data_IF_784584400011
#
_entry.id   IF_784584400011
#
_cell.length_a   1.000
_cell.length_b   1.000
_cell.length_c   1.000
_cell.angle_alpha   90.00
_cell.angle_beta   90.00
_cell.angle_gamma   90.00
#
_symmetry.space_group_name_H-M   'P 1'
#
loop_
_entity.id
_entity.type
_entity.pdbx_description
1 polymer ?
#
# COMPACT_ATOMS: atom_id res chain seq x y z
N UNK A 1 -14.75 -11.37 41.82
CA UNK A 1 -15.58 -10.43 41.31
C UNK A 1 -15.97 -11.49 39.89
N UNK A 2 -17.16 -11.39 39.56
CA UNK A 2 -17.58 -12.76 38.36
C UNK A 2 -16.80 -12.46 37.18
N UNK A 3 -16.22 -13.19 36.42
CA UNK A 3 -15.51 -13.00 35.30
C UNK A 3 -16.57 -13.07 34.20
N UNK A 4 -17.11 -11.97 33.88
CA UNK A 4 -18.06 -12.01 32.88
C UNK A 4 -17.40 -12.60 31.18
N UNK A 5 -18.07 -13.71 31.14
CA UNK A 5 -17.70 -14.45 29.50
C UNK A 5 -17.59 -13.28 28.61
N UNK A 6 -16.41 -12.97 27.85
CA UNK A 6 -16.30 -12.49 26.80
C UNK A 6 -17.76 -12.37 25.75
N UNK A 7 -18.28 -11.43 25.43
CA UNK A 7 -19.23 -11.68 24.45
C UNK A 7 -19.05 -12.07 23.18
N UNK A 8 -19.37 -12.99 22.54
CA UNK A 8 -19.07 -13.41 21.27
C UNK A 8 -19.96 -12.34 20.36
N UNK A 9 -20.57 -11.55 20.55
CA UNK A 9 -21.29 -10.44 19.74
C UNK A 9 -20.47 -9.25 19.79
N UNK A 10 -19.82 -8.37 18.26
CA UNK A 10 -19.63 -7.45 18.23
C UNK A 10 -21.00 -6.53 16.88
N UNK A 11 -20.51 -5.26 16.99
CA UNK A 11 -21.82 -4.65 15.97
C UNK A 11 -20.76 -4.92 14.28
N UNK A 12 -19.63 -4.61 14.75
CA UNK A 12 -19.57 -5.15 13.56
C UNK A 12 -17.66 -6.02 13.51
N UNK A 13 -17.31 -7.08 12.63
CA UNK A 13 -16.38 -7.72 12.36
C UNK A 13 -15.43 -7.03 11.43
N UNK A 14 -14.06 -6.64 11.58
CA UNK A 14 -13.32 -6.42 10.63
C UNK A 14 -11.77 -7.45 10.27
N UNK A 15 -12.12 -7.88 9.26
CA UNK A 15 -11.74 -9.03 8.93
C UNK A 15 -10.10 -8.93 8.32
N UNK A 16 -8.79 -8.73 8.84
CA UNK A 16 -8.06 -8.43 8.38
C UNK A 16 -7.20 -7.00 9.16
N UNK A 17 -6.30 -7.70 9.78
CA UNK A 17 -5.52 -6.63 10.93
C UNK A 17 -3.94 -5.95 10.10
N UNK A 18 -4.15 -5.80 9.09
CA UNK A 18 -2.78 -5.18 7.81
C UNK A 18 -3.39 -3.65 8.28
N UNK A 19 -2.75 -2.74 7.79
CA UNK A 19 -2.86 -1.50 8.37
C UNK A 19 -4.22 -0.70 7.99
N UNK A 20 -4.72 -1.45 7.06
CA UNK A 20 -6.25 -0.95 6.20
C UNK A 20 -7.01 -0.90 7.17
N UNK A 21 -7.08 -2.61 7.61
CA UNK A 21 -8.16 -3.45 8.81
C UNK A 21 -7.84 -1.99 9.52
N UNK A 22 -7.27 -2.09 10.29
CA UNK A 22 -6.69 -1.38 11.61
C UNK A 22 -7.41 0.23 11.61
N UNK A 23 -6.81 0.65 10.55
CA UNK A 23 -7.50 2.49 10.47
C UNK A 23 -9.14 1.82 10.53
N UNK A 24 -9.71 1.55 9.73
CA UNK A 24 -11.15 0.65 9.93
C UNK A 24 -11.49 0.61 10.95
N UNK A 25 -10.92 -0.55 11.85
CA UNK A 25 -11.17 -0.56 13.27
C UNK A 25 -11.45 0.53 14.00
N UNK A 26 -10.43 1.64 14.04
CA UNK A 26 -10.04 2.64 14.97
C UNK A 26 -11.17 3.44 14.56
N UNK A 27 -11.42 3.80 13.52
CA UNK A 27 -12.24 5.05 12.52
C UNK A 27 -14.12 4.46 12.49
N UNK A 28 -14.38 3.04 12.79
CA UNK A 28 -15.46 2.74 13.02
C UNK A 28 -16.03 2.93 14.57
N UNK A 29 -14.72 2.79 15.67
CA UNK A 29 -14.94 2.89 16.94
C UNK A 29 -15.23 4.22 17.30
N UNK A 30 -14.60 5.36 16.77
CA UNK A 30 -14.85 6.41 16.86
C UNK A 30 -15.93 6.89 16.30
N UNK A 31 -16.79 6.05 15.91
CA UNK A 31 -17.89 6.23 15.69
C UNK A 31 -19.04 5.13 16.45
N UNK A 32 -18.51 5.40 17.88
CA UNK A 32 -18.95 4.63 18.86
C UNK A 32 -19.55 3.06 18.68
N UNK A 33 -18.89 2.27 17.35
CA UNK A 33 -19.32 0.95 17.58
C UNK A 33 -18.02 -0.30 18.07
N UNK A 34 -19.05 -0.94 18.50
CA UNK A 34 -18.25 -2.33 18.95
C UNK A 34 -17.58 -3.03 17.87
N UNK A 35 -16.33 -2.97 18.21
CA UNK A 35 -15.42 -3.86 16.83
C UNK A 35 -14.74 -4.60 17.10
N UNK A 36 -14.84 -5.82 16.79
CA UNK A 36 -13.86 -7.34 16.82
C UNK A 36 -12.84 -7.46 15.46
N UNK A 37 -11.86 -7.20 15.86
CA UNK A 37 -10.89 -7.05 14.32
C UNK A 37 -9.94 -8.37 14.54
N UNK A 38 -10.20 -9.32 13.66
CA UNK A 38 -9.70 -10.41 13.27
C UNK A 38 -8.52 -10.41 11.95
N UNK A 39 -7.83 -11.79 12.56
CA UNK A 39 -6.77 -12.30 11.35
C UNK A 39 -5.77 -13.19 12.24
N UNK A 40 -5.28 -14.04 10.80
CA UNK A 40 -4.64 -15.26 11.68
C UNK A 40 -3.51 -15.27 11.64
N UNK A 41 -2.94 -13.79 11.99
CA UNK A 41 -1.52 -13.56 11.69
C UNK A 41 -0.77 -12.69 12.95
N UNK A 42 -0.03 -11.97 13.15
CA UNK A 42 0.03 -10.77 14.23
C UNK A 42 0.05 -9.68 13.23
N UNK A 43 -1.19 -8.62 13.98
CA UNK A 43 -1.29 -7.54 13.04
C UNK A 43 -0.03 -6.82 12.57
N UNK A 44 -0.70 -6.61 10.91
CA UNK A 44 1.02 -5.66 10.20
C UNK A 44 1.86 -6.68 9.72
N UNK A 45 1.79 -8.02 10.14
CA UNK A 45 3.65 -8.32 9.19
C UNK A 45 3.23 -9.28 8.19
N UNK A 46 2.01 -9.21 7.50
CA UNK A 46 2.07 -9.57 6.10
C UNK A 46 2.38 -8.25 5.06
N UNK A 47 1.69 -7.77 3.77
CA UNK A 47 1.63 -6.84 3.24
C UNK A 47 2.45 -5.41 3.87
N UNK A 48 1.68 -5.02 4.92
CA UNK A 48 2.06 -3.86 5.39
C UNK A 48 3.13 -4.08 5.80
N UNK A 49 4.21 -4.93 6.30
CA UNK A 49 5.70 -4.99 7.29
C UNK A 49 6.40 -4.24 6.01
N UNK A 50 6.70 -4.31 4.54
CA UNK A 50 7.32 -4.30 3.43
C UNK A 50 7.11 -3.26 2.70
N UNK A 51 6.50 -2.21 3.28
CA UNK A 51 6.15 -0.57 2.67
C UNK A 51 7.78 -0.02 2.64
N UNK A 52 7.37 0.66 1.22
CA UNK A 52 9.13 2.00 1.70
C UNK A 52 8.85 2.82 3.08
N UNK A 53 7.84 3.16 3.77
CA UNK A 53 7.20 4.30 4.75
C UNK A 53 6.82 5.08 4.20
N UNK A 54 6.46 5.77 2.93
CA UNK A 54 6.03 6.29 2.45
C UNK A 54 4.10 7.10 2.34
N UNK A 55 3.83 7.53 3.59
CA UNK A 55 2.45 8.53 3.08
C UNK A 55 2.42 9.38 1.83
N UNK A 56 2.11 9.32 0.84
CA UNK A 56 2.62 9.44 -0.21
C UNK A 56 1.34 10.42 -0.89
N UNK A 57 1.82 11.92 0.00
CA UNK A 57 0.98 12.92 -1.06
C UNK A 57 0.95 13.22 -2.26
N UNK A 58 2.61 12.65 -2.93
CA UNK A 58 2.56 12.93 -4.63
C UNK A 58 1.98 12.37 -5.75
N UNK A 59 1.32 11.02 -4.91
CA UNK A 59 1.28 9.51 -5.60
C UNK A 59 -0.20 10.14 -6.50
N UNK A 60 -0.59 10.77 -7.11
CA UNK A 60 -1.69 11.37 -7.71
C UNK A 60 -2.03 10.70 -8.86
N UNK A 61 -0.70 10.07 -9.24
CA UNK A 61 -0.81 9.65 -10.75
C UNK A 61 -0.47 7.98 -10.44
N UNK A 62 -1.80 7.60 -10.50
CA UNK A 62 -1.92 5.85 -10.45
C UNK A 62 -0.87 5.31 -11.34
N UNK A 63 -0.25 4.01 -10.84
CA UNK A 63 1.16 3.47 -12.22
C UNK A 63 0.57 2.84 -12.75
N UNK A 64 0.61 3.40 -13.97
CA UNK A 64 0.06 3.31 -15.41
C UNK A 64 0.91 2.14 -16.51
N UNK A 65 -0.01 1.14 -17.16
CA UNK A 65 0.81 0.37 -18.14
C UNK A 65 1.29 0.97 -18.82
N UNK A 66 2.68 0.18 -19.32
CA UNK A 66 3.67 1.00 -20.27
C UNK A 66 2.80 0.79 -22.00
N UNK A 67 2.52 1.81 -22.59
CA UNK A 67 1.88 1.82 -23.90
C UNK A 67 2.75 2.28 -25.08
N UNK A 68 4.02 2.35 -25.04
CA UNK A 68 4.93 2.49 -26.25
C UNK A 68 5.37 0.75 -26.00
N UNK A 69 5.53 0.82 -27.57
CA UNK A 69 6.12 -0.81 -27.91
C UNK A 69 7.95 -1.11 -27.93
N UNK A 70 8.45 -0.02 -27.54
CA UNK A 70 10.06 -0.50 -27.38
C UNK A 70 9.99 -0.72 -25.78
N UNK A 71 9.29 0.24 -25.24
CA UNK A 71 9.09 -0.19 -23.58
C UNK A 71 8.60 -1.77 -23.39
N UNK A 72 7.84 -2.08 -23.84
CA UNK A 72 7.23 -3.18 -23.62
C UNK A 72 7.75 -4.07 -24.12
N UNK A 73 8.74 -4.60 -25.40
CA UNK A 73 9.38 -4.99 -26.10
C UNK A 73 10.62 -5.51 -24.93
N UNK A 74 10.77 -4.67 -24.23
CA UNK A 74 12.39 -4.41 -23.58
C UNK A 74 11.66 -4.98 -21.88
N UNK A 75 10.81 -5.23 -21.42
CA UNK A 75 10.15 -5.59 -20.60
C UNK A 75 9.94 -7.65 -20.82
N UNK A 76 9.24 -7.63 -22.12
CA UNK A 76 9.01 -8.91 -22.71
C UNK A 76 10.30 -9.38 -22.67
N UNK A 77 11.71 -8.96 -22.77
CA UNK A 77 12.87 -9.77 -23.00
C UNK A 77 13.57 -9.23 -21.71
N UNK A 78 12.91 -9.05 -20.60
CA UNK A 78 13.47 -8.59 -19.57
C UNK A 78 14.61 -8.29 -19.33
N UNK A 79 14.82 -7.15 -20.00
CA UNK A 79 16.07 -6.36 -19.86
C UNK A 79 16.05 -4.71 -18.98
N UNK A 80 14.55 -4.78 -18.28
CA UNK A 80 14.10 -3.59 -17.74
C UNK A 80 14.33 -4.07 -16.10
N UNK A 81 15.25 -3.69 -15.04
CA UNK A 81 15.23 -4.23 -13.74
C UNK A 81 13.70 -3.93 -12.78
N UNK A 82 12.96 -2.74 -13.45
CA UNK A 82 11.78 -2.28 -12.61
C UNK A 82 10.65 -3.74 -12.58
N UNK A 83 10.87 -4.34 -13.67
CA UNK A 83 9.44 -5.58 -13.34
C UNK A 83 10.25 -7.08 -14.30
N UNK A 84 9.91 -7.79 -13.37
CA UNK A 84 10.39 -9.25 -13.77
C UNK A 84 8.79 -9.92 -13.44
N UNK A 85 8.88 -10.95 -14.21
CA UNK A 85 7.34 -12.31 -14.22
C UNK A 85 8.02 -13.58 -14.32
N UNK A 86 7.23 -14.44 -14.06
CA UNK A 86 7.01 -15.41 -14.07
C UNK A 86 6.41 -16.34 -15.47
N UNK A 87 7.10 -16.96 -16.64
CA UNK A 87 6.39 -17.20 -17.54
C UNK A 87 4.95 -18.27 -17.43
N UNK A 88 5.12 -18.88 -16.58
CA UNK A 88 4.26 -20.13 -16.16
C UNK A 88 2.86 -19.26 -15.47
N UNK A 89 2.98 -17.63 -14.61
CA UNK A 89 1.71 -17.09 -14.52
C UNK A 89 1.29 -16.09 -15.74
N UNK A 90 1.69 -15.87 -16.39
CA UNK A 90 1.11 -14.52 -17.60
C UNK A 90 -0.30 -15.64 -18.10
N UNK A 91 -0.47 -16.59 -18.22
CA UNK A 91 -1.63 -16.98 -18.57
C UNK A 91 -2.87 -16.72 -17.84
N UNK A 92 -2.59 -17.02 -16.46
CA UNK A 92 -3.24 -16.77 -15.65
C UNK A 92 -3.56 -14.96 -15.25
N UNK A 93 -2.41 -13.90 -15.73
CA UNK A 93 -2.82 -12.69 -15.29
C UNK A 93 -3.04 -12.21 -16.59
N UNK A 94 -3.51 -12.42 -17.49
CA UNK A 94 -3.55 -12.06 -19.24
C UNK A 94 -4.78 -10.73 -18.74
N UNK A 95 -6.13 -11.63 -18.14
CA UNK A 95 -6.61 -11.09 -18.22
C UNK A 95 -6.84 -9.43 -17.37
N UNK A 96 -6.45 -9.61 -16.55
CA UNK A 96 -5.55 -8.41 -15.61
C UNK A 96 -5.17 -7.50 -15.75
N UNK A 97 -4.04 -7.87 -16.75
CA UNK A 97 -3.07 -7.55 -18.07
C UNK A 97 -3.37 -6.51 -18.74
N UNK A 98 -4.27 -6.82 -19.01
CA UNK A 98 -4.92 -6.33 -20.56
C UNK A 98 -6.41 -5.29 -19.95
N UNK A 99 -7.10 -6.06 -19.01
CA UNK A 99 -7.65 -4.88 -18.24
C UNK A 99 -6.89 -3.21 -17.95
N UNK A 100 -5.38 -4.26 -17.15
CA UNK A 100 -5.00 -3.04 -16.66
C UNK A 100 -4.10 -1.97 -17.97
N UNK A 101 -3.79 -2.45 -18.62
CA UNK A 101 -3.48 -1.87 -20.09
C UNK A 101 -4.51 -0.61 -20.66
N UNK A 102 -5.86 -1.55 -20.89
CA UNK A 102 -6.99 -0.74 -21.08
C UNK A 102 -6.99 0.81 -20.12
N UNK A 103 -7.36 0.30 -18.85
CA UNK A 103 -7.65 1.58 -17.65
C UNK A 103 -6.32 2.54 -17.93
N UNK A 104 -5.25 2.19 -18.51
CA UNK A 104 -3.88 2.97 -18.91
C UNK A 104 -4.35 3.66 -19.81
N UNK A 105 -5.03 4.24 -20.09
CA UNK A 105 -5.50 4.30 -21.85
C UNK A 105 -5.41 6.18 -21.39
N UNK A 106 -5.01 7.02 -22.40
CA UNK A 106 -5.25 8.47 -22.25
C UNK A 106 -6.84 8.46 -21.96
N UNK A 107 -7.85 8.08 -23.01
CA UNK A 107 -9.19 7.57 -22.71
C UNK A 107 -9.55 7.99 -20.99
N UNK A 108 -9.41 6.66 -20.37
CA UNK A 108 -9.87 6.21 -19.21
C UNK A 108 -9.17 6.35 -18.00
N UNK A 109 -7.43 6.51 -18.18
CA UNK A 109 -6.60 6.96 -17.18
C UNK A 109 -6.72 7.80 -16.11
N UNK A 110 -7.90 9.42 -16.40
CA UNK A 110 -8.18 10.51 -16.22
C UNK A 110 -9.20 10.33 -15.19
N UNK A 111 -9.61 9.22 -15.28
CA UNK A 111 -11.04 8.76 -14.20
C UNK A 111 -10.20 7.89 -12.99
N UNK A 112 -9.15 7.74 -13.40
CA UNK A 112 -7.90 6.78 -12.25
C UNK A 112 -7.51 7.69 -11.32
N UNK A 113 -6.98 9.28 -12.19
CA UNK A 113 -6.73 10.08 -11.37
C UNK A 113 -7.56 10.61 -10.30
N UNK A 114 -8.45 11.12 -11.00
CA UNK A 114 -9.52 11.41 -10.41
C UNK A 114 -10.28 10.77 -8.90
N UNK A 115 -10.31 9.53 -9.50
CA UNK A 115 -10.78 8.51 -7.98
C UNK A 115 -9.61 8.75 -7.18
N UNK A 116 -8.21 8.46 -7.65
CA UNK A 116 -7.22 8.17 -6.38
C UNK A 116 -7.36 9.47 -5.48
N UNK A 117 -7.57 10.63 -5.86
CA UNK A 117 -6.98 11.66 -5.58
C UNK A 117 -7.83 12.27 -4.32
N UNK A 118 -8.91 11.89 -4.11
CA UNK A 118 -9.25 12.19 -2.68
C UNK A 118 -8.86 11.76 -1.80
N UNK A 119 -8.91 10.29 -1.97
CA UNK A 119 -8.05 9.46 -0.72
C UNK A 119 -6.21 9.90 -0.08
N UNK A 120 -5.68 10.40 -1.64
CA UNK A 120 -4.77 10.83 -1.50
C UNK A 120 -4.33 12.08 -0.81
N UNK A 121 -5.40 13.00 -0.81
CA UNK A 121 -5.54 14.16 -0.62
C UNK A 121 -5.31 14.48 1.17
N UNK A 122 -6.43 13.54 1.14
CA UNK A 122 -6.56 13.28 2.77
C UNK A 122 -5.83 12.08 3.78
N UNK A 123 -4.79 11.96 2.62
CA UNK A 123 -3.98 10.61 3.74
C UNK A 123 -3.25 11.52 4.56
N UNK A 124 -2.61 12.23 4.81
CA UNK A 124 -1.80 12.75 5.65
C UNK A 124 -3.32 13.52 6.78
N UNK A 125 -3.73 14.24 6.85
CA UNK A 125 -4.77 14.37 7.55
C UNK A 125 -5.77 13.86 8.37
N UNK A 126 -5.92 12.18 8.01
CA UNK A 126 -6.49 11.22 8.29
C UNK A 126 -5.35 10.33 9.06
N UNK A 127 -4.30 10.43 9.08
CA UNK A 127 -2.86 9.58 9.36
C UNK A 127 -2.20 10.47 10.86
N UNK A 128 -2.32 11.89 10.69
CA UNK A 128 -1.81 12.93 11.49
C UNK A 128 -2.79 12.45 13.65
N UNK A 129 -3.94 12.82 13.05
CA UNK A 129 -4.48 12.23 14.47
C UNK A 129 -4.01 11.20 14.88
N UNK A 130 -4.23 9.53 14.37
CA UNK A 130 -4.00 8.57 14.36
C UNK A 130 -2.54 8.04 15.03
N UNK A 131 -1.70 9.18 14.60
CA UNK A 131 -0.21 8.95 14.83
C UNK A 131 -0.49 9.67 16.37
N UNK A 132 -0.33 10.94 16.43
CA UNK A 132 -0.39 11.47 17.52
C UNK A 132 -1.17 10.65 19.02
N UNK A 133 -2.24 10.28 18.79
CA UNK A 133 -2.72 9.66 19.75
C UNK A 133 -2.60 8.48 19.92
N UNK A 134 -2.22 7.78 18.86
CA UNK A 134 -0.58 6.66 19.46
C UNK A 134 0.55 6.72 19.86
N UNK A 135 0.76 7.64 19.84
CA UNK A 135 2.03 8.51 20.67
C UNK A 135 3.39 7.81 19.87
N UNK A 136 3.27 8.13 18.49
CA UNK A 136 3.92 7.65 17.83
C UNK A 136 4.43 8.60 16.76
N UNK A 137 4.06 10.01 16.93
CA UNK A 137 5.42 11.07 16.37
C UNK A 137 6.55 10.76 15.56
N UNK A 138 7.48 10.12 16.84
CA UNK A 138 9.01 9.71 16.40
C UNK A 138 9.32 8.98 14.90
N UNK A 139 8.03 8.35 14.80
CA UNK A 139 8.44 7.31 13.32
C UNK A 139 8.18 8.24 12.01
N UNK A 140 8.04 9.43 12.46
CA UNK A 140 7.75 10.42 11.41
C UNK A 140 8.83 11.08 11.10
N UNK A 141 9.34 11.02 9.79
CA UNK A 141 9.92 11.85 9.31
C UNK A 141 9.22 12.74 7.88
N UNK A 142 9.73 14.22 8.14
CA UNK A 142 8.73 15.25 7.36
C UNK A 142 9.68 15.58 6.11
N UNK A 143 10.53 14.89 5.83
CA UNK A 143 11.43 15.80 4.71
C UNK A 143 10.67 15.00 3.33
N UNK A 144 9.66 14.62 3.18
CA UNK A 144 9.94 14.02 1.92
C UNK A 144 10.27 12.95 1.28
N UNK A 145 10.15 12.72 -0.16
CA UNK A 145 11.29 12.15 -0.92
C UNK A 145 11.75 12.75 -2.37
N UNK A 146 12.33 12.00 -2.61
CA UNK A 146 13.39 12.39 -4.16
C UNK A 146 13.36 11.44 -4.72
N UNK A 147 12.91 11.53 -6.12
CA UNK A 147 13.08 11.08 -7.54
C UNK A 147 14.91 11.38 -8.18
N UNK A 148 15.16 10.60 -8.40
CA UNK A 148 16.95 10.79 -9.22
C UNK A 148 16.74 10.06 -10.64
N UNK A 149 17.82 10.92 -11.27
CA UNK A 149 18.11 10.02 -12.58
C UNK A 149 19.41 10.41 -13.43
N UNK A 150 20.25 9.99 -14.02
CA UNK A 150 21.37 9.84 -14.90
C UNK A 150 21.01 9.66 -15.98
N UNK A 151 19.72 9.71 -16.71
CA UNK A 151 19.78 9.89 -18.25
C UNK A 151 18.87 11.06 -18.56
N UNK A 152 19.01 11.55 -19.61
CA UNK A 152 17.79 12.95 -20.31
C UNK A 152 16.58 12.65 -20.78
N UNK A 153 16.53 11.42 -21.36
CA UNK A 153 14.83 11.22 -21.36
C UNK A 153 14.43 10.98 -19.94
N UNK A 154 14.72 10.21 -19.39
CA UNK A 154 14.26 10.30 -18.27
C UNK A 154 14.03 11.37 -17.34
N UNK A 155 15.18 12.22 -17.33
CA UNK A 155 14.66 13.73 -16.75
C UNK A 155 13.59 14.49 -17.24
N UNK A 156 13.38 14.61 -18.71
CA UNK A 156 12.27 15.28 -19.38
C UNK A 156 11.06 14.68 -19.02
N UNK A 157 11.11 13.32 -18.86
CA UNK A 157 9.61 12.43 -18.34
C UNK A 157 9.16 13.05 -16.59
N UNK A 158 10.47 12.89 -15.99
CA UNK A 158 10.11 13.46 -14.94
C UNK A 158 9.71 14.77 -14.30
N UNK A 159 10.48 15.88 -15.42
CA UNK A 159 10.02 17.24 -15.45
C UNK A 159 8.99 17.33 -15.69
N UNK A 160 7.90 16.71 -16.89
CA UNK A 160 7.16 16.62 -17.35
C UNK A 160 5.93 16.30 -16.10
N UNK A 161 6.11 15.24 -15.48
CA UNK A 161 5.42 15.05 -14.24
C UNK A 161 4.97 15.67 -13.21
N UNK A 162 6.33 16.05 -12.83
CA UNK A 162 6.51 17.25 -11.89
C UNK A 162 5.63 18.51 -12.11
N UNK A 163 5.50 18.80 -12.94
CA UNK A 163 5.06 20.33 -13.88
C UNK A 163 3.69 19.54 -13.76
N UNK A 164 2.97 18.71 -13.93
CA UNK A 164 1.88 18.27 -13.86
C UNK A 164 1.04 18.47 -12.54
N UNK A 165 2.04 17.20 -11.52
CA UNK A 165 2.14 17.55 -10.26
C UNK A 165 1.21 19.03 -9.54
N UNK A 166 2.02 19.94 -9.81
CA UNK A 166 1.56 21.79 -9.43
C UNK A 166 0.15 21.78 -9.95
N UNK A 167 -0.76 21.07 -10.93
CA UNK A 167 -2.10 21.15 -11.19
C UNK A 167 -2.69 20.87 -10.16
N UNK A 168 -2.48 20.06 -8.85
CA UNK A 168 -2.72 18.90 -7.82
C UNK A 168 -2.44 19.78 -6.82
N UNK A 169 -1.83 20.90 -7.11
CA UNK A 169 -1.56 21.75 -5.50
C UNK A 169 -0.52 20.81 -4.48
N UNK A 170 0.80 20.04 -5.59
CA UNK A 170 1.45 19.61 -4.56
C UNK A 170 2.63 20.62 -4.92
N UNK A 171 3.93 20.50 -3.82
CA UNK A 171 5.02 21.63 -3.97
C UNK A 171 5.76 20.33 -4.20
N UNK A 172 6.48 21.30 -5.21
CA UNK A 172 7.61 20.43 -6.13
C UNK A 172 8.64 21.16 -6.71
N UNK A 173 9.85 20.65 -5.74
CA UNK A 173 11.13 21.06 -6.13
C UNK A 173 11.85 20.75 -7.06
N UNK A 174 12.73 20.69 -8.27
CA UNK A 174 14.16 20.63 -9.26
C UNK A 174 14.82 20.49 -8.60
N UNK A 175 15.63 19.64 -8.59
CA UNK A 175 16.94 19.63 -7.43
C UNK A 175 18.11 19.66 -8.96
N UNK A 176 19.17 20.63 -9.09
CA UNK A 176 20.10 20.12 -9.66
C UNK A 176 21.32 19.70 -9.01
N UNK A 177 22.21 18.79 -9.70
CA UNK A 177 23.38 17.74 -9.36
C UNK A 177 24.12 18.54 -8.04
N UNK A 178 24.00 19.47 -8.44
CA UNK A 178 24.88 20.02 -6.57
C UNK A 178 23.78 20.23 -5.60
N UNK A 179 22.65 21.13 -6.02
CA UNK A 179 21.70 20.73 -4.90
C UNK A 179 21.24 19.51 -4.07
N UNK A 180 21.35 18.21 -5.27
CA UNK A 180 21.50 17.17 -4.40
C UNK A 180 21.97 16.75 -3.67
N UNK A 181 23.30 16.72 -4.15
CA UNK A 181 24.76 16.61 -2.73
C UNK A 181 24.61 17.40 -1.88
N UNK A 182 24.07 18.66 -1.87
CA UNK A 182 23.64 19.35 -0.67
C UNK A 182 23.06 18.77 0.22
N UNK A 183 21.68 18.49 -0.26
CA UNK A 183 20.85 17.62 0.45
C UNK A 183 21.23 16.21 0.58
N UNK A 184 21.33 15.34 -0.37
CA UNK A 184 21.61 14.06 0.24
C UNK A 184 22.99 13.89 -0.28
N UNK A 185 23.94 14.27 0.94
CA UNK A 185 25.80 13.77 0.54
C UNK A 185 26.27 12.70 0.40
N UNK A 186 25.46 11.77 0.32
CA UNK A 186 25.43 10.01 -0.07
C UNK A 186 25.63 9.84 -1.12
N UNK A 187 24.76 10.76 -1.80
CA UNK A 187 24.17 10.23 -3.71
C UNK A 187 25.54 10.37 -4.24
N UNK A 188 25.62 9.30 -5.67
CA UNK A 188 26.38 9.09 -6.26
C UNK A 188 26.57 10.69 -6.99
N UNK A 189 27.71 11.25 -7.58
CA UNK A 189 28.29 12.22 -7.92
C UNK A 189 27.54 12.74 -9.20
N UNK A 190 27.21 11.26 -10.43
CA UNK A 190 26.92 11.12 -11.54
C UNK A 190 25.80 11.47 -11.72
N UNK A 191 24.86 11.45 -10.65
CA UNK A 191 23.77 12.08 -11.37
C UNK A 191 23.15 13.38 -11.99
N UNK A 192 22.36 13.63 -12.73
CA UNK A 192 22.25 14.63 -13.52
C UNK A 192 21.16 15.61 -13.18
N UNK A 193 20.28 15.10 -11.81
CA UNK A 193 19.27 16.02 -11.33
C UNK A 193 18.22 15.21 -10.61
N UNK A 194 17.30 15.88 -10.05
CA UNK A 194 16.17 15.23 -9.40
C UNK A 194 14.90 16.09 -8.75
N UNK A 195 14.28 15.47 -8.20
CA UNK A 195 13.22 16.53 -7.87
C UNK A 195 12.52 15.82 -6.37
N UNK A 196 12.23 16.90 -5.30
CA UNK A 196 11.73 16.68 -4.01
C UNK A 196 10.18 16.64 -4.23
N UNK A 197 9.80 16.49 -3.62
CA UNK A 197 8.10 16.17 -3.01
C UNK A 197 8.17 16.45 -1.45
N UNK A 198 7.99 17.27 -1.09
CA UNK A 198 7.85 17.77 0.59
C UNK A 198 6.61 17.74 1.45
N UNK A 199 5.65 17.52 0.39
CA UNK A 199 4.99 17.53 1.16
C UNK A 199 4.11 15.91 1.53
N UNK A 200 4.63 15.18 0.85
CA UNK A 200 5.06 13.69 1.33
C UNK A 200 5.65 13.27 2.81
N UNK A 201 5.18 12.51 3.59
CA UNK A 201 5.87 11.60 5.20
C UNK A 201 6.32 10.33 5.17
N UNK A 202 7.55 10.28 5.63
CA UNK A 202 7.85 8.53 5.48
C UNK A 202 7.49 8.33 7.07
N UNK A 203 7.79 7.31 7.07
CA UNK A 203 7.27 6.40 8.19
C UNK A 203 8.28 5.12 8.66
N UNK A 204 9.23 5.37 9.43
CA UNK A 204 11.18 4.62 9.36
C UNK A 204 10.81 3.07 10.11
N UNK A 205 9.17 2.94 10.78
CA UNK A 205 8.54 1.72 10.54
C UNK A 205 7.31 1.48 10.41
N UNK A 206 6.97 0.58 9.12
CA UNK A 206 5.57 0.52 9.00
C UNK A 206 4.73 -0.30 10.00
N UNK A 207 5.58 -1.41 10.59
CA UNK A 207 5.01 -2.39 11.25
C UNK A 207 4.85 -1.66 12.85
N UNK A 208 5.89 -0.75 12.83
CA UNK A 208 5.74 -0.25 14.09
C UNK A 208 4.16 0.47 14.28
N UNK A 209 3.89 1.41 13.54
CA UNK A 209 3.31 1.98 12.76
C UNK A 209 1.50 1.11 13.45
N UNK A 210 1.76 -0.15 12.33
CA UNK A 210 0.60 -0.72 12.70
C UNK A 210 -0.10 -0.78 13.81
N UNK A 211 1.49 -1.46 14.69
CA UNK A 211 1.05 -2.09 16.08
C UNK A 211 0.45 -0.47 16.95
N UNK A 212 1.43 0.08 16.78
CA UNK A 212 0.89 1.24 17.85
C UNK A 212 -0.63 1.29 17.40
N UNK A 213 -1.21 1.43 15.96
CA UNK A 213 -2.47 1.69 15.98
C UNK A 213 -3.97 0.42 16.40
N UNK A 214 -2.94 -0.20 16.38
CA UNK A 214 -3.58 -1.61 16.80
C UNK A 214 -3.61 -1.46 18.73
N UNK A 215 -2.86 -1.15 19.62
CA UNK A 215 -2.65 -0.68 21.01
C UNK A 215 -3.63 0.75 20.69
N UNK A 216 -4.01 1.68 20.33
CA UNK A 216 -4.62 2.45 20.40
C UNK A 216 -5.88 1.69 20.11
N UNK A 217 -6.35 0.92 19.59
CA UNK A 217 -7.69 -0.04 19.02
C UNK A 217 -8.27 -0.53 20.53
N UNK A 218 -7.01 -1.29 21.15
CA UNK A 218 -7.17 -2.20 21.95
C UNK A 218 -7.46 -1.46 23.69
N UNK A 219 -6.41 -0.24 23.62
CA UNK A 219 -6.51 0.56 24.77
C UNK A 219 -8.06 1.46 24.65
N UNK A 220 -8.71 1.82 23.70
CA UNK A 220 -10.08 2.38 23.51
C UNK A 220 -11.23 1.30 23.46
N UNK A 221 -10.93 0.02 23.77
CA UNK A 221 -12.03 -1.27 24.42
C UNK A 221 -11.92 -2.08 23.15
N UNK A 222 -11.40 -2.13 22.21
CA UNK A 222 -11.15 -2.96 20.89
C UNK A 222 -11.00 -4.33 21.27
N UNK A 223 -11.13 -5.21 20.57
CA UNK A 223 -10.69 -6.37 20.66
C UNK A 223 -10.34 -6.92 18.87
N UNK A 224 -9.00 -7.61 19.48
CA UNK A 224 -8.65 -8.35 18.51
C UNK A 224 -8.30 -9.78 18.95
N UNK A 225 -9.16 -11.03 17.59
CA UNK A 225 -8.81 -12.49 17.75
C UNK A 225 -8.08 -13.27 17.31
N UNK A 226 -7.42 -13.98 16.75
CA UNK A 226 -6.84 -15.40 15.97
C UNK A 226 -8.32 -15.49 15.01
N UNK A 227 -8.47 -15.50 13.83
CA UNK A 227 -9.47 -16.39 13.62
C UNK A 227 -9.01 -16.49 11.41
N UNK A 228 -10.13 -17.50 11.39
CA UNK A 228 -10.23 -17.98 9.73
C UNK A 228 -11.08 -17.02 9.03
N UNK A 229 -10.82 -16.49 7.89
CA UNK A 229 -11.31 -15.41 7.40
C UNK A 229 -11.70 -15.56 6.11
N UNK A 230 -11.52 -17.76 5.70
CA UNK A 230 -12.09 -18.39 5.15
C UNK A 230 -13.40 -18.68 5.57
N UNK A 231 -13.35 -18.67 6.57
CA UNK A 231 -14.41 -19.21 7.53
C UNK A 231 -16.16 -18.30 7.49
N UNK A 232 -15.78 -17.48 7.02
CA UNK A 232 -16.63 -16.02 7.17
C UNK A 232 -18.02 -16.46 6.36
N UNK A 233 -19.00 -16.56 7.20
CA UNK A 233 -20.16 -16.95 6.34
C UNK A 233 -21.83 -16.57 6.93
N UNK A 234 -22.77 -16.51 6.27
CA UNK A 234 -23.67 -15.60 6.59
C UNK A 234 -24.60 -16.64 7.63
N UNK A 235 -25.27 -16.79 9.01
CA UNK A 235 -26.01 -17.10 9.52
C UNK A 235 -27.15 -16.26 10.06
N UNK A 236 -28.19 -16.85 9.35
CA UNK A 236 -29.15 -15.64 9.81
C UNK A 236 -29.11 -14.22 8.89
N UNK A 237 -29.53 -13.53 9.89
CA UNK A 237 -29.08 -11.98 9.57
C UNK A 237 -27.82 -11.42 9.51
N UNK A 238 -27.10 -12.37 10.60
CA UNK A 238 -25.55 -12.04 11.27
C UNK A 238 -24.33 -12.57 9.84
N UNK A 239 -23.38 -12.20 10.39
CA UNK A 239 -21.90 -12.68 9.64
C UNK A 239 -21.08 -12.94 10.93
N UNK A 240 -20.91 -14.64 11.03
CA UNK A 240 -20.02 -15.33 11.56
C UNK A 240 -19.09 -15.82 11.08
N UNK A 241 -17.84 -15.73 11.51
CA UNK A 241 -16.80 -16.23 11.52
C UNK A 241 -16.00 -17.21 12.38
N UNK A 242 -14.94 -17.89 11.91
CA UNK A 242 -14.59 -19.15 13.42
C UNK A 242 -13.45 -18.47 13.76
N UNK A 243 -13.01 -18.26 15.16
CA UNK A 243 -11.99 -17.60 15.37
C UNK A 243 -11.39 -18.62 16.82
N UNK A 244 -10.02 -18.46 16.99
CA UNK A 244 -9.64 -19.37 18.61
C UNK A 244 -9.85 -19.49 19.43
N UNK A 245 -11.29 -18.64 19.41
CA UNK A 245 -12.01 -18.40 20.76
C UNK A 245 -13.25 -18.68 20.42
N UNK A 246 -13.75 -19.32 19.43
CA UNK A 246 -14.94 -20.42 18.70
C UNK A 246 -15.36 -19.45 17.85
N UNK A 247 -16.84 -19.75 17.60
CA UNK A 247 -17.60 -18.78 16.64
C UNK A 247 -18.13 -17.41 16.96
N UNK A 248 -17.73 -16.46 16.35
CA UNK A 248 -18.09 -14.85 16.42
C UNK A 248 -19.30 -14.29 15.66
N UNK A 249 -20.25 -13.92 16.06
CA UNK A 249 -21.12 -13.11 15.29
C UNK A 249 -20.96 -11.75 15.37
N UNK A 250 -21.30 -11.17 14.26
CA UNK A 250 -21.35 -9.87 14.15
C UNK A 250 -22.65 -9.10 13.33
N UNK A 251 -23.09 -8.04 13.30
CA UNK A 251 -24.09 -7.78 12.74
C UNK A 251 -23.51 -7.09 11.08
N UNK A 252 -22.33 -6.69 11.32
CA UNK A 252 -21.68 -5.97 10.09
C UNK A 252 -20.62 -6.94 9.74
N UNK A 253 -20.09 -7.14 8.67
CA UNK A 253 -18.33 -7.41 8.34
C UNK A 253 -17.72 -6.11 7.32
N UNK A 254 -16.66 -6.30 7.65
CA UNK A 254 -15.53 -5.56 6.66
C UNK A 254 -14.65 -6.47 6.01
N UNK A 255 -14.19 -6.69 4.68
CA UNK A 255 -13.04 -7.72 4.78
C UNK A 255 -11.61 -6.54 3.87
N UNK A 256 -11.05 -6.76 4.89
CA UNK A 256 -9.64 -5.82 4.61
C UNK A 256 -8.17 -6.54 4.48
N UNK A 257 -8.44 -7.19 3.91
CA UNK A 257 -7.74 -8.55 3.76
C UNK A 257 -6.56 -8.54 2.69
N UNK A 258 -6.12 -6.88 2.49
CA UNK A 258 -5.55 -7.16 1.19
C UNK A 258 -5.23 -8.11 0.56
N UNK A 259 -4.13 -8.44 -0.45
CA UNK A 259 -3.89 -9.81 -1.65
C UNK A 259 -4.91 -11.06 -1.37
N UNK A 260 -5.49 -11.31 -0.38
CA UNK A 260 -6.00 -12.12 0.01
C UNK A 260 -7.46 -11.95 0.20
N UNK A 261 -8.02 -10.82 -0.06
CA UNK A 261 -9.22 -10.04 -0.51
C UNK A 261 -10.51 -10.21 -1.58
N UNK A 262 -9.27 -10.58 -2.85
CA UNK A 262 -9.67 -11.32 -3.71
C UNK A 262 -10.83 -12.88 -3.41
N UNK A 263 -9.75 -13.66 -2.99
CA UNK A 263 -10.22 -14.94 -2.62
C UNK A 263 -11.61 -15.12 -1.96
N UNK A 264 -11.63 -14.10 -1.01
CA UNK A 264 -12.72 -14.65 0.08
C UNK A 264 -14.14 -13.72 -0.92
N UNK A 265 -13.73 -12.53 -1.49
CA UNK A 265 -14.70 -11.98 -2.26
C UNK A 265 -15.38 -13.17 -4.02
N UNK A 266 -14.15 -13.82 -4.46
CA UNK A 266 -14.95 -14.81 -5.06
C UNK A 266 -15.57 -15.61 -4.70
N UNK A 267 -15.44 -16.52 -3.30
CA UNK A 267 -16.35 -17.35 -2.95
C UNK A 267 -17.43 -16.78 -2.48
N UNK A 268 -17.76 -15.71 -2.08
CA UNK A 268 -19.45 -14.84 -2.24
C UNK A 268 -19.63 -14.64 -3.46
N UNK A 269 -19.19 -14.68 -4.76
CA UNK A 269 -19.77 -14.56 -6.23
C UNK A 269 -19.47 -13.39 -6.58
N UNK A 270 -18.29 -12.69 -6.23
CA UNK A 270 -18.05 -11.44 -7.13
C UNK A 270 -16.47 -11.75 -7.99
N UNK A 271 -16.96 -11.04 -8.95
CA UNK A 271 -15.70 -11.54 -9.73
C UNK A 271 -14.64 -10.07 -10.06
N UNK A 272 -13.63 -9.77 -9.55
CA UNK A 272 -12.52 -9.17 -9.04
C UNK A 272 -11.68 -9.47 -10.36
N UNK A 273 -11.11 -8.48 -10.84
CA UNK A 273 -10.26 -8.49 -11.80
C UNK A 273 -8.79 -7.79 -11.21
N UNK A 274 -8.51 -8.57 -10.33
CA UNK A 274 -7.06 -8.40 -9.45
C UNK A 274 -5.90 -9.29 -9.96
N UNK A 275 -4.72 -8.75 -9.84
CA UNK A 275 -3.67 -8.72 -10.19
C UNK A 275 -2.77 -8.61 -9.05
N UNK A 276 -1.48 -9.25 -8.98
CA UNK A 276 -0.76 -8.92 -7.67
C UNK A 276 0.86 -8.65 -8.20
N UNK A 277 1.26 -8.00 -7.90
CA UNK A 277 2.46 -7.03 -7.66
C UNK A 277 3.26 -7.59 -7.27
N UNK A 278 4.23 -8.66 -7.17
CA UNK A 278 4.88 -8.94 -5.78
C UNK A 278 6.25 -8.34 -5.83
N UNK A 279 6.55 -7.65 -4.30
CA UNK A 279 7.99 -7.22 -4.30
C UNK A 279 8.89 -7.62 -3.49
N UNK A 280 10.35 -7.16 -3.04
CA UNK A 280 11.49 -7.69 -2.05
C UNK A 280 12.06 -6.34 -1.55
N UNK A 281 12.33 -6.49 -0.53
CA UNK A 281 13.28 -5.71 0.23
C UNK A 281 14.46 -6.49 1.23
N UNK A 282 15.33 -5.40 0.96
CA UNK A 282 16.55 -6.02 1.97
C UNK A 282 17.06 -4.65 2.85
N UNK A 283 17.46 -4.82 3.94
CA UNK A 283 18.25 -3.89 4.66
C UNK A 283 19.43 -3.91 4.89
N UNK A 284 19.75 -2.78 4.71
CA UNK A 284 21.36 -2.67 4.23
C UNK A 284 22.13 -1.74 5.52
N UNK A 285 22.91 -2.07 6.29
CA UNK A 285 23.69 -1.30 7.45
C UNK A 285 24.50 0.03 6.29
N UNK A 286 24.45 1.95 7.22
CA UNK A 286 24.78 2.41 6.46
C UNK A 286 26.39 2.31 6.38
N UNK A 287 27.08 2.63 5.33
CA UNK A 287 28.66 3.07 5.29
C UNK A 287 28.84 4.39 4.90
N UNK A 288 29.12 4.92 6.53
CA UNK A 288 28.75 6.66 6.43
C UNK A 288 27.88 7.44 7.00
N UNK A 289 27.02 8.23 6.40
CA UNK A 289 25.92 9.07 6.37
C UNK A 289 24.98 8.01 5.77
N UNK A 290 23.84 7.79 6.80
CA UNK A 290 22.29 6.95 5.86
C UNK A 290 21.57 8.62 5.19
N UNK A 291 20.81 8.15 4.28
CA UNK A 291 20.03 9.01 4.07
C UNK A 291 19.09 9.39 4.54
N UNK A 292 18.84 10.90 4.39
CA UNK A 292 17.50 11.83 5.19
C UNK A 292 15.87 11.52 4.67
N UNK A 293 16.62 11.25 3.14
CA UNK A 293 14.50 11.31 2.41
C UNK A 293 14.52 9.52 1.88
N UNK A 294 13.76 9.34 1.61
CA UNK A 294 13.56 8.29 0.41
C UNK A 294 13.77 8.64 -1.19
N UNK A 295 14.59 7.86 -1.47
CA UNK A 295 15.28 8.13 -2.51
C UNK A 295 14.81 7.17 -3.68
N UNK A 296 14.19 7.35 -4.29
CA UNK A 296 13.59 6.50 -5.96
C UNK A 296 14.55 6.81 -7.33
N UNK A 297 14.85 5.67 -7.18
CA UNK A 297 16.05 5.83 -8.68
C UNK A 297 15.09 5.32 -9.84
N UNK A 298 14.71 6.45 -10.87
CA UNK A 298 13.61 6.10 -11.99
C UNK A 298 14.11 5.30 -13.38
N UNK A 299 15.60 5.22 -13.16
CA UNK A 299 15.78 4.26 -14.36
C UNK A 299 15.71 2.85 -13.94
N UNK A 300 16.27 3.13 -12.69
CA UNK A 300 16.52 1.09 -12.68
C UNK A 300 15.08 0.57 -11.74
N UNK A 301 13.85 1.69 -11.31
CA UNK A 301 12.65 1.36 -10.61
C UNK A 301 12.65 0.54 -9.40
N UNK A 302 13.50 1.17 -9.08
CA UNK A 302 14.28 0.76 -7.16
C UNK A 302 13.91 2.14 -6.13
N UNK A 303 13.52 1.62 -4.87
CA UNK A 303 13.78 2.87 -3.78
C UNK A 303 14.69 2.78 -2.64
N UNK A 304 15.28 3.54 -2.19
CA UNK A 304 16.51 3.60 -0.78
C UNK A 304 15.27 4.67 0.11
N UNK A 305 14.80 3.73 1.08
CA UNK A 305 14.27 4.24 2.41
C UNK A 305 15.14 4.23 3.63
N UNK A 306 15.65 4.82 4.12
CA UNK A 306 16.43 4.78 5.40
C UNK A 306 14.93 4.49 6.45
N UNK A 307 14.94 3.38 7.26
CA UNK A 307 14.01 2.37 8.38
C UNK A 307 15.07 2.82 9.43
N UNK A 308 14.39 2.25 10.83
CA UNK A 308 14.62 1.75 11.98
C UNK A 308 15.61 0.93 12.38
N UNK A 309 15.78 -0.09 11.02
CA UNK A 309 16.74 -1.38 11.04
C UNK A 309 17.67 -0.94 9.73
N UNK A 310 17.96 0.47 9.21
CA UNK A 310 18.88 0.47 8.53
C UNK A 310 18.06 0.72 6.99
N UNK A 311 19.02 0.88 5.98
CA UNK A 311 18.37 1.35 4.49
C UNK A 311 17.49 0.26 3.83
N UNK A 312 16.27 0.59 3.62
CA UNK A 312 15.48 -0.58 2.98
C UNK A 312 15.57 -0.73 1.86
N UNK A 313 16.82 -1.25 0.87
CA UNK A 313 16.31 -1.43 -0.74
C UNK A 313 14.86 -2.25 -1.32
N UNK A 314 14.14 -1.48 -1.84
CA UNK A 314 12.56 -1.98 -2.27
C UNK A 314 13.14 -1.93 -3.56
N UNK A 315 11.92 -3.19 -4.28
CA UNK A 315 12.02 -3.60 -5.83
C UNK A 315 11.32 -2.84 -6.59
N UNK A 316 10.95 -3.31 -7.81
CA UNK A 316 9.82 -2.63 -8.86
C UNK A 316 8.89 -4.03 -8.55
N UNK A 317 8.47 -4.56 -9.22
CA UNK A 317 7.02 -5.20 -9.63
C UNK A 317 7.78 -6.68 -10.59
N UNK A 318 7.38 -7.98 -9.95
CA UNK A 318 7.41 -9.34 -9.93
C UNK A 318 6.06 -9.57 -9.81
N UNK A 319 5.49 -10.12 -11.73
CA UNK A 319 4.41 -10.56 -12.03
C UNK A 319 4.38 -11.66 -12.14
N UNK A 320 4.13 -12.68 -10.59
CA UNK A 320 3.91 -13.95 -10.55
C UNK A 320 2.51 -14.12 -9.60
N UNK A 321 2.24 -15.80 -9.79
CA UNK A 321 1.24 -16.04 -8.70
C UNK A 321 1.49 -15.94 -7.12
N UNK A 322 0.35 -15.39 -6.30
CA UNK A 322 0.77 -15.15 -5.11
C UNK A 322 1.56 -15.71 -3.82
N UNK A 323 1.28 -17.23 -4.19
CA UNK A 323 1.75 -18.42 -3.60
C UNK A 323 2.94 -18.67 -4.04
N UNK A 324 3.44 -18.41 -5.20
CA UNK A 324 4.77 -19.23 -6.01
C UNK A 324 6.09 -18.93 -5.30
N UNK A 325 6.50 -19.61 -4.78
CA UNK A 325 7.90 -19.45 -4.44
C UNK A 325 8.75 -18.05 -4.65
N UNK A 326 9.32 -17.50 -3.34
CA UNK A 326 10.24 -16.33 -3.81
C UNK A 326 11.37 -16.65 -4.62
N UNK A 327 11.55 -15.41 -5.60
CA UNK A 327 12.32 -15.22 -6.85
C UNK A 327 13.24 -13.87 -6.65
N UNK A 328 14.17 -13.96 -6.17
CA UNK A 328 14.11 -12.34 -5.87
C UNK A 328 15.09 -11.44 -7.46
N UNK A 329 15.28 -12.31 -7.90
CA UNK A 329 15.93 -11.71 -8.90
C UNK A 329 16.02 -10.65 -9.39
N UNK A 330 15.19 -9.55 -9.05
CA UNK A 330 14.89 -8.08 -9.28
C UNK A 330 16.07 -7.69 -8.19
N UNK A 331 16.00 -8.40 -7.24
CA UNK A 331 17.14 -7.60 -5.96
C UNK A 331 18.24 -8.07 -6.43
N UNK A 332 18.74 -8.78 -6.79
CA UNK A 332 20.38 -9.39 -7.12
C UNK A 332 20.45 -8.67 -8.56
N UNK A 333 19.73 -8.10 -9.49
CA UNK A 333 20.45 -7.36 -10.47
C UNK A 333 20.34 -5.45 -10.04
N UNK A 334 19.19 -5.02 -9.10
CA UNK A 334 19.47 -3.93 -8.13
C UNK A 334 20.42 -3.72 -7.44
N UNK A 335 20.80 -4.68 -6.77
CA UNK A 335 21.69 -4.13 -5.65
C UNK A 335 22.53 -3.88 -5.72
N UNK A 336 23.75 -4.31 -6.91
CA UNK A 336 24.43 -3.85 -7.41
C UNK A 336 24.66 -2.46 -8.03
N UNK A 337 23.67 -1.88 -8.71
CA UNK A 337 23.33 -0.65 -8.82
C UNK A 337 23.06 0.50 -7.94
N UNK A 338 22.19 -0.04 -7.37
CA UNK A 338 21.99 1.10 -5.73
C UNK A 338 23.32 1.14 -4.90
N UNK A 339 24.04 -0.07 -5.05
CA UNK A 339 25.54 0.48 -4.34
C UNK A 339 26.48 1.38 -4.77
N UNK A 340 26.24 1.29 -6.47
CA UNK A 340 26.92 2.64 -6.73
C UNK A 340 25.91 3.98 -6.69
N UNK A 341 24.39 3.93 -6.15
CA UNK A 341 23.80 5.28 -6.22
C UNK A 341 24.23 5.62 -4.92
N UNK A 342 24.09 5.01 -3.77
CA UNK A 342 24.64 5.09 -2.23
C UNK A 342 25.38 4.29 -1.67
N UNK A 343 26.53 4.57 -0.70
CA UNK A 343 27.10 3.52 -0.06
C UNK A 343 26.22 2.69 0.75
N UNK A 344 26.20 1.96 0.62
CA UNK A 344 25.27 1.00 1.06
C UNK A 344 26.58 -0.39 2.09
N UNK A 345 26.31 -0.43 3.06
CA UNK A 345 27.07 -1.91 3.50
C UNK A 345 26.92 -2.80 3.91
N UNK A 346 26.65 -3.51 4.59
CA UNK A 346 26.72 -5.18 4.76
C UNK A 346 24.67 -5.37 4.85
N UNK A 347 24.37 -6.43 3.75
CA UNK A 347 22.74 -7.04 4.17
C UNK A 347 22.34 -7.28 5.91
N UNK A 348 21.76 -6.38 6.04
CA UNK A 348 21.17 -6.85 7.82
C UNK A 348 20.24 -8.47 7.63
N UNK A 349 20.02 -8.26 6.78
CA UNK A 349 18.25 -9.54 6.42
C UNK A 349 19.42 -10.56 6.33
N UNK A 350 18.76 -11.97 6.72
CA UNK A 350 19.40 -13.39 6.25
C UNK A 350 18.71 -13.79 4.65
N UNK A 351 17.44 -13.24 5.04
CA UNK A 351 16.61 -13.35 3.69
C UNK A 351 16.13 -12.39 3.29
N UNK A 352 15.85 -11.84 1.73
CA UNK A 352 14.84 -10.92 1.21
C UNK A 352 13.83 -11.41 2.04
N UNK A 353 12.81 -9.97 2.31
CA UNK A 353 11.07 -10.05 2.45
C UNK A 353 10.77 -9.92 1.33
N UNK A 354 9.15 -10.52 1.13
CA UNK A 354 8.41 -10.77 -0.21
C UNK A 354 7.07 -10.01 0.79
N UNK A 355 6.51 -9.49 -0.24
CA UNK A 355 5.15 -8.97 -0.27
C UNK A 355 4.44 -8.92 -1.43
N UNK A 356 2.87 -8.63 -1.27
CA UNK A 356 1.87 -8.97 -2.81
C UNK A 356 1.50 -7.35 -2.76
N UNK A 357 1.19 -7.17 -3.63
CA UNK A 357 0.65 -5.69 -3.85
C UNK A 357 -0.77 -5.73 -4.12
N UNK A 358 -2.15 -5.52 -3.91
CA UNK A 358 -3.64 -5.92 -4.48
C UNK A 358 -3.74 -5.02 -5.36
N UNK A 359 -3.48 -5.48 -6.67
CA UNK A 359 -3.69 -4.35 -7.96
C UNK A 359 -5.45 -4.58 -8.37
N UNK A 360 -6.08 -3.77 -8.35
CA UNK A 360 -7.33 -3.94 -9.45
C UNK A 360 -7.03 -3.20 -10.82
N UNK A 361 -7.46 -3.39 -12.00
CA UNK A 361 -7.41 -3.17 -13.25
C UNK A 361 -6.86 -1.60 -13.29
N UNK A 362 -7.59 -0.32 -12.50
CA UNK A 362 -7.50 0.78 -12.58
C UNK A 362 -6.72 1.23 -11.28
N UNK A 363 -6.12 0.77 -10.43
CA UNK A 363 -5.37 0.88 -9.39
C UNK A 363 -6.22 1.59 -8.37
N UNK A 364 -7.55 1.66 -8.26
CA UNK A 364 -8.15 1.91 -6.76
C UNK A 364 -8.56 1.00 -6.47
N UNK A 365 -8.61 1.29 -4.93
CA UNK A 365 -8.90 0.09 -3.90
C UNK A 365 -10.60 -0.50 -4.69
N UNK A 366 -11.05 -1.35 -3.69
CA UNK A 366 -12.07 -1.61 -3.59
C UNK A 366 -12.56 -1.37 -2.15
N UNK A 367 -13.54 -0.59 -2.24
CA UNK A 367 -14.16 0.08 -0.90
C UNK A 367 -15.98 0.20 -1.15
N UNK A 368 -16.34 0.00 -0.42
CA UNK A 368 -17.83 0.26 -0.39
C UNK A 368 -18.39 -1.07 0.27
N UNK A 369 -19.86 -0.58 -0.25
CA UNK A 369 -21.02 -2.31 0.33
C UNK A 369 -20.78 -3.31 -0.33
N UNK A 370 -21.37 -4.49 0.06
CA UNK A 370 -21.33 -5.60 -1.31
C UNK A 370 -23.04 -5.66 -1.63
N UNK A 371 -23.19 -5.59 -2.83
CA UNK A 371 -24.69 -5.03 -3.04
C UNK A 371 -25.26 -6.60 -3.22
N UNK A 372 -24.47 -7.75 -3.15
CA UNK A 372 -25.30 -9.49 -2.87
C UNK A 372 -25.31 -9.69 -1.36
N UNK A 373 -24.86 -8.94 -0.80
CA UNK A 373 -24.62 -9.62 0.85
C UNK A 373 -24.91 -8.06 1.80
N UNK A 374 -25.84 -8.44 2.82
CA UNK A 374 -26.25 -6.99 3.09
C UNK A 374 -25.35 -7.03 4.42
N UNK A 375 -25.28 -5.98 4.95
CA UNK A 375 -24.27 -5.95 6.00
C UNK A 375 -22.40 -6.66 5.92
N UNK A 376 -22.24 -6.60 4.52
CA UNK A 376 -20.93 -7.30 4.28
C UNK A 376 -20.53 -5.54 3.83
N UNK A 377 -19.04 -5.81 3.54
CA UNK A 377 -18.66 -4.17 3.41
C UNK A 377 -16.97 -4.71 2.85
N UNK A 378 -16.54 -4.40 1.90
CA UNK A 378 -15.18 -4.24 1.58
C UNK A 378 -14.26 -3.15 1.60
N UNK A 379 -12.59 -3.11 1.90
CA UNK A 379 -11.74 -2.12 2.12
C UNK A 379 -10.18 -2.96 1.82
N UNK A 380 -10.06 -3.05 0.54
CA UNK A 380 -8.98 -3.62 0.09
C UNK A 380 -8.44 -3.44 -1.47
N UNK A 381 -7.17 -3.61 -1.68
CA UNK A 381 -6.62 -3.64 -3.29
C UNK A 381 -6.06 -2.37 -3.54
N UNK A 382 -5.60 -1.35 -2.72
CA UNK A 382 -5.09 -0.28 -2.16
C UNK A 382 -3.49 -0.50 -3.44
N UNK A 383 -3.61 -1.47 -3.82
CA UNK A 383 -2.09 -1.62 -4.90
C UNK A 383 -1.06 -1.47 -3.88
N UNK A 384 -0.11 -0.20 -4.17
CA UNK A 384 1.01 0.27 -3.21
C UNK A 384 0.86 1.12 -2.25
N UNK A 385 -0.57 1.46 -2.37
CA UNK A 385 -0.61 3.05 -1.84
C UNK A 385 -1.49 2.42 -0.56
N UNK A 386 -0.98 1.03 0.03
CA UNK A 386 -2.34 0.66 1.08
C UNK A 386 -1.91 1.75 2.50
N UNK A 387 0.01 1.62 2.65
CA UNK A 387 0.22 2.55 3.95
C UNK A 387 -0.69 4.17 3.76
N UNK A 388 -0.45 4.55 2.56
CA UNK A 388 -0.65 5.67 2.26
C UNK A 388 -2.42 5.69 1.99
N UNK A 389 -3.17 5.11 1.92
CA UNK A 389 -4.86 5.37 1.49
C UNK A 389 -5.29 4.84 2.88
N UNK A 390 -4.77 3.85 4.09
CA UNK A 390 -5.21 3.65 4.58
C UNK A 390 -6.07 3.85 5.85
N UNK A 391 -5.72 5.29 6.29
CA UNK A 391 -6.82 5.84 7.10
C UNK A 391 -8.20 6.92 6.47
N UNK A 392 -7.86 7.66 4.94
CA UNK A 392 -8.78 8.44 4.37
C UNK A 392 -10.03 6.96 3.75
N UNK A 393 -9.37 5.81 3.40
CA UNK A 393 -10.46 5.17 2.85
C UNK A 393 -11.26 3.93 3.95
N UNK A 394 -10.15 4.57 5.51
CA UNK A 394 -11.07 3.52 6.58
C UNK A 394 -12.63 4.57 7.32
N UNK A 395 -11.70 6.52 6.72
CA UNK A 395 -12.84 7.08 7.25
C UNK A 395 -13.49 7.00 6.27
N UNK A 396 -13.88 7.05 4.68
CA UNK A 396 -14.99 7.00 3.89
C UNK A 396 -15.60 5.56 4.38
N UNK A 397 -14.99 4.77 3.77
CA UNK A 397 -15.83 3.36 4.86
C UNK A 397 -16.51 3.71 6.03
N UNK A 398 -16.24 4.24 7.31
CA UNK A 398 -17.27 4.31 8.55
C UNK A 398 -18.15 5.18 8.29
N UNK A 399 -18.20 5.86 7.30
CA UNK A 399 -18.84 7.34 7.29
C UNK A 399 -20.23 6.64 6.55
N UNK A 400 -19.87 5.75 5.42
CA UNK A 400 -20.63 4.88 5.32
C UNK A 400 -21.49 4.19 5.63
N UNK A 401 -20.41 3.13 6.28
CA UNK A 401 -21.32 2.25 7.19
C UNK A 401 -22.25 2.54 7.97
N UNK A 402 -22.16 4.10 8.89
CA UNK A 402 -22.63 4.62 9.51
C UNK A 402 -23.82 5.62 9.05
N UNK A 403 -23.83 5.37 7.98
CA UNK A 403 -25.07 6.76 7.32
C UNK A 403 -24.91 8.34 7.15
N UNK A 404 -23.32 8.59 7.50
CA UNK A 404 -23.34 9.79 6.95
C UNK A 404 -22.59 10.23 5.92
N UNK A 405 -22.27 12.08 5.38
CA UNK A 405 -22.11 12.29 4.53
C UNK A 405 -20.53 11.69 4.45
N UNK A 406 -20.24 11.67 3.01
CA UNK A 406 -18.63 10.80 2.65
C UNK A 406 -18.28 12.43 2.23
N UNK A 407 -17.16 12.10 2.45
CA UNK A 407 -16.29 12.90 2.07
C UNK A 407 -15.72 13.07 0.82
N UNK A 408 -16.02 11.88 0.13
CA UNK A 408 -15.72 11.65 -1.53
C UNK A 408 -16.70 10.96 -2.40
N UNK A 409 -17.14 11.11 -3.28
CA UNK A 409 -18.05 9.89 -3.89
C UNK A 409 -17.26 8.48 -3.69
N UNK A 410 -17.94 7.80 -3.37
CA UNK A 410 -17.89 6.54 -2.98
C UNK A 410 -17.87 5.62 -4.12
N UNK A 411 -18.76 5.94 -5.70
CA UNK A 411 -18.84 5.42 -6.74
C UNK A 411 -17.45 4.59 -7.48
N UNK A 412 -16.25 5.50 -7.60
CA UNK A 412 -15.05 4.79 -7.86
C UNK A 412 -14.81 3.44 -7.54
N UNK A 413 -14.75 3.36 -6.08
CA UNK A 413 -14.39 2.44 -5.70
C UNK A 413 -15.46 0.93 -5.60
N UNK A 414 -16.71 0.89 -5.79
CA UNK A 414 -17.29 -0.20 -5.80
C UNK A 414 -16.60 -0.99 -6.34
N UNK A 415 -17.12 -2.45 -5.55
CA UNK A 415 -16.97 -4.02 -6.08
C UNK A 415 -17.77 -4.21 -7.73
N UNK A 416 -18.75 -3.49 -7.91
CA UNK A 416 -19.10 -3.79 -9.44
C UNK A 416 -18.85 -2.73 -10.39
N UNK A 417 -18.04 -1.79 -10.08
CA UNK A 417 -17.47 -1.27 -11.26
C UNK A 417 -16.59 -1.82 -12.53
N UNK A 418 -16.49 -2.99 -12.54
CA UNK A 418 -16.12 -3.38 -13.45
C UNK A 418 -16.66 -4.20 -14.66
#
# INVERSE_FOLDING_TARGET
MPHSTPSTRSDIAVIGAGIVGVCVALKLQEQGRQVLLIDRDHPGAATSFGNAGLIERSSVFPYAFPRDWSTLIAYALQKKTAAHYHWKALASLMPWLVGYWRHSSPHLYPAAIAGALPLIENSWTEHAPLIEAAGVSRLVNQNGWIKVWRHQDTEQASLDQAKQSLAYGLSVKVLSNSELQIKEPGLDPALIGGVHYPDSRQIHDPQALTTAYLNLFLQRGGRFIRGDAQSLQRDGQRWQVTTDEGPHSADAAVVALGPWGEDLAQKLGYQLKMGRKRGYHMHFAARGTAPTHVIVDVDNGYALAPMQQGIRLTTGAEFALRDAPPTPVQLDRIEPIARTLYSLGARLDQQAWMGSRPCTIDMLPVLGPAPKHPGLWFCFGHAHHGLTQAAASARLLAEMICGRETFADPKPYRVDRF
#
